data_IF_469790135580
#
_entry.id   IF_469790135580
#
_cell.length_a   1.000
_cell.length_b   1.000
_cell.length_c   1.000
_cell.angle_alpha   90.00
_cell.angle_beta   90.00
_cell.angle_gamma   90.00
#
_symmetry.space_group_name_H-M   'P 1'
#
loop_
_entity.id
_entity.type
_entity.pdbx_description
1 polymer ?
#
# COMPACT_ATOMS: atom_id res chain seq x y z
N UNK A 1 -25.37 14.49 7.40
CA UNK A 1 -23.80 15.24 6.90
C UNK A 1 -22.76 15.50 7.78
N UNK A 2 -23.21 15.72 8.92
CA UNK A 2 -21.64 16.95 9.59
C UNK A 2 -21.08 15.45 10.24
N UNK A 3 -21.55 14.07 10.80
CA UNK A 3 -20.37 12.98 10.66
C UNK A 3 -19.50 12.34 9.52
N UNK A 4 -20.03 12.61 8.24
CA UNK A 4 -19.61 12.01 6.99
C UNK A 4 -18.45 13.30 6.51
N UNK A 5 -18.65 14.18 7.18
CA UNK A 5 -17.68 15.87 7.27
C UNK A 5 -16.59 15.45 7.95
N UNK A 6 -16.91 14.82 9.54
CA UNK A 6 -15.76 14.86 10.22
C UNK A 6 -15.25 13.28 10.24
N UNK A 7 -15.65 11.79 9.20
CA UNK A 7 -14.98 11.50 8.73
C UNK A 7 -13.77 11.62 7.89
N UNK A 8 -14.44 12.72 6.66
CA UNK A 8 -13.59 12.86 5.91
C UNK A 8 -12.71 13.97 6.45
N UNK A 9 -12.32 14.22 7.54
CA UNK A 9 -11.64 14.98 8.33
C UNK A 9 -10.34 14.33 8.67
N UNK A 10 -11.18 13.22 9.08
CA UNK A 10 -9.94 12.37 9.91
C UNK A 10 -9.16 11.34 8.95
N UNK A 11 -9.93 11.12 7.37
CA UNK A 11 -9.45 10.60 6.75
C UNK A 11 -8.37 10.94 6.29
N UNK A 12 -8.97 12.62 5.72
CA UNK A 12 -7.17 13.40 5.50
C UNK A 12 -6.61 13.71 6.14
N UNK A 13 -6.40 13.77 7.91
CA UNK A 13 -5.46 13.73 8.56
C UNK A 13 -4.64 13.11 8.68
N UNK A 14 -4.79 11.70 8.32
CA UNK A 14 -4.12 10.43 8.69
C UNK A 14 -3.41 10.28 6.78
N UNK A 15 -4.35 10.49 5.81
CA UNK A 15 -3.36 10.26 4.48
C UNK A 15 -2.11 11.26 4.57
N UNK A 16 -2.40 13.00 5.53
CA UNK A 16 -1.20 13.68 5.00
C UNK A 16 -0.53 12.84 6.68
N UNK A 17 -0.84 12.75 7.37
CA UNK A 17 0.26 12.09 8.40
C UNK A 17 1.06 10.64 7.88
N UNK A 18 0.24 9.84 6.80
CA UNK A 18 1.06 8.62 6.34
C UNK A 18 2.15 9.37 5.38
N UNK A 19 2.21 10.34 4.05
CA UNK A 19 2.99 11.01 3.65
C UNK A 19 4.31 11.37 4.46
N UNK A 20 3.77 12.16 5.14
CA UNK A 20 5.00 13.23 6.04
C UNK A 20 5.68 12.18 6.66
N UNK A 21 4.99 11.01 7.53
CA UNK A 21 6.19 10.42 8.46
C UNK A 21 7.08 9.17 7.49
N UNK A 22 6.61 8.56 6.16
CA UNK A 22 7.12 7.88 5.69
C UNK A 22 7.40 6.71 5.75
N UNK A 23 6.68 5.66 6.70
CA UNK A 23 6.84 4.50 7.56
C UNK A 23 7.47 3.17 6.34
N UNK A 24 8.75 3.10 5.96
CA UNK A 24 9.03 1.87 5.89
C UNK A 24 8.18 0.91 6.29
N UNK A 25 7.47 -0.03 5.62
CA UNK A 25 6.82 -1.22 5.33
C UNK A 25 7.88 -2.67 4.72
N UNK A 26 7.10 -3.86 5.18
CA UNK A 26 7.93 -4.66 3.95
C UNK A 26 7.05 -5.16 3.12
N UNK A 27 7.70 -5.48 1.85
CA UNK A 27 6.83 -5.78 0.56
C UNK A 27 5.54 -6.20 0.79
N UNK A 28 5.55 -7.46 1.46
CA UNK A 28 4.35 -7.84 1.89
C UNK A 28 3.69 -7.39 3.03
N UNK A 29 3.13 -6.00 2.96
CA UNK A 29 3.02 -5.68 4.50
C UNK A 29 1.07 -6.86 5.02
N UNK A 30 0.59 -7.25 4.29
CA UNK A 30 -0.59 -7.93 4.70
C UNK A 30 -0.28 -9.22 5.34
N UNK A 31 0.65 -9.60 4.97
CA UNK A 31 0.96 -11.33 5.72
C UNK A 31 0.66 -12.07 4.55
N UNK A 32 0.83 -13.51 4.84
CA UNK A 32 0.49 -14.88 4.16
C UNK A 32 -0.99 -14.73 3.57
N UNK A 33 -2.17 -13.96 3.97
CA UNK A 33 -3.29 -13.90 3.14
C UNK A 33 -2.87 -12.92 1.85
N UNK A 34 -2.12 -12.52 1.65
CA UNK A 34 -1.83 -11.31 0.15
C UNK A 34 -0.76 -12.48 -0.82
N UNK A 35 -1.38 -12.98 -1.24
CA UNK A 35 -0.52 -14.22 -2.14
C UNK A 35 -0.59 -13.56 -3.74
N UNK A 36 -1.29 -12.72 -3.94
CA UNK A 36 -1.17 -12.07 -5.40
C UNK A 36 0.00 -11.28 -5.51
N UNK A 37 0.58 -11.42 -7.34
CA UNK A 37 1.47 -10.62 -7.43
C UNK A 37 1.89 -9.35 -7.36
N UNK A 38 0.95 -8.43 -6.95
CA UNK A 38 1.68 -7.20 -6.28
C UNK A 38 2.59 -7.16 -4.84
N UNK A 39 2.33 -8.50 -4.27
CA UNK A 39 2.61 -8.59 -2.51
C UNK A 39 4.49 -9.47 -3.09
N UNK A 40 5.30 -9.82 -4.07
CA UNK A 40 6.00 -10.20 -4.35
C UNK A 40 7.06 -9.01 -4.94
N UNK A 41 6.53 -7.52 -4.64
CA UNK A 41 7.61 -7.12 -5.64
C UNK A 41 7.89 -6.04 -4.22
N UNK A 42 9.17 -4.97 -4.59
CA UNK A 42 10.00 -4.00 -3.83
C UNK A 42 8.90 -3.17 -2.52
N UNK A 43 9.22 -2.78 -1.97
CA UNK A 43 8.05 -1.71 -1.06
C UNK A 43 9.14 -0.50 -1.51
N UNK A 44 9.53 0.52 -2.56
CA UNK A 44 8.45 0.58 -3.07
C UNK A 44 8.58 0.32 -4.32
N UNK A 45 7.64 -0.40 -5.02
CA UNK A 45 7.73 -1.07 -6.35
C UNK A 45 8.67 -0.20 -7.81
N UNK A 46 9.46 -0.67 -7.90
CA UNK A 46 10.31 -0.24 -9.03
C UNK A 46 9.24 0.14 -10.37
N UNK A 47 9.90 0.89 -11.42
CA UNK A 47 8.97 1.41 -12.44
C UNK A 47 8.98 0.32 -13.22
N UNK A 48 10.13 -0.33 -13.97
CA UNK A 48 9.39 -2.36 -14.44
C UNK A 48 9.04 -3.29 -13.59
N UNK A 49 8.59 -3.83 -13.74
CA UNK A 49 8.04 -4.64 -12.04
C UNK A 49 8.11 -5.99 -12.27
N UNK A 50 8.62 -6.66 -13.49
CA UNK A 50 8.47 -7.51 -13.79
C UNK A 50 9.75 -7.97 -14.88
N UNK A 51 11.20 -8.67 -14.47
CA UNK A 51 11.94 -8.54 -15.43
C UNK A 51 11.42 -9.99 -16.43
N UNK A 52 11.19 -10.71 -15.77
CA UNK A 52 11.17 -12.09 -16.41
C UNK A 52 9.15 -12.58 -15.76
N UNK A 53 8.76 -13.33 -16.80
CA UNK A 53 7.16 -13.16 -16.58
C UNK A 53 6.79 -14.61 -15.51
N UNK A 54 6.37 -13.58 -14.40
CA UNK A 54 5.60 -13.93 -13.44
C UNK A 54 4.84 -15.52 -13.84
N UNK A 55 5.07 -16.87 -13.22
CA UNK A 55 4.50 -18.13 -13.05
C UNK A 55 3.28 -18.07 -12.33
N UNK A 56 2.16 -18.13 -12.94
CA UNK A 56 0.35 -18.68 -12.02
C UNK A 56 0.65 -20.07 -11.79
N UNK A 57 0.05 -20.22 -11.06
CA UNK A 57 0.06 -21.67 -10.96
C UNK A 57 -1.57 -21.84 -10.40
#
# INVERSE_FOLDING_TARGET
SYISAFGVLVFLVLVAHAFIRGKRVPDNQWGEGATTLEWTLSSPPPFHQFNELPKIK
#
